data_IF_766690834229
#
_entry.id   IF_766690834229
#
_cell.length_a   1.000
_cell.length_b   1.000
_cell.length_c   1.000
_cell.angle_alpha   90.00
_cell.angle_beta   90.00
_cell.angle_gamma   90.00
#
_symmetry.space_group_name_H-M   'P 1'
#
loop_
_entity.id
_entity.type
_entity.pdbx_description
1 polymer ?
#
# COMPACT_ATOMS: atom_id res chain seq x y z
N UNK A 1 -31.66 -0.46 -4.55
CA UNK A 1 -30.54 -0.34 -4.91
C UNK A 1 -29.55 -0.88 -4.05
N UNK A 2 -28.67 -2.02 -4.78
CA UNK A 2 -27.46 -2.63 -4.18
C UNK A 2 -26.39 -1.22 -3.77
N UNK A 3 -25.93 -0.82 -2.70
CA UNK A 3 -25.05 0.13 -2.68
C UNK A 3 -23.78 0.34 -3.75
N UNK A 4 -24.11 0.60 -5.31
CA UNK A 4 -22.82 0.57 -6.14
C UNK A 4 -21.37 0.79 -5.51
N UNK A 5 -21.43 1.41 -4.68
CA UNK A 5 -20.36 1.63 -4.16
C UNK A 5 -19.30 0.73 -3.27
N UNK A 6 -20.59 -0.21 -2.53
CA UNK A 6 -20.22 -1.04 -2.16
C UNK A 6 -19.52 -2.17 -3.04
N UNK A 7 -19.97 -2.58 -4.34
CA UNK A 7 -19.72 -3.66 -5.00
C UNK A 7 -18.52 -2.83 -5.92
N UNK A 8 -18.43 -1.59 -5.94
CA UNK A 8 -17.05 -1.04 -6.58
C UNK A 8 -15.90 -1.20 -6.11
N UNK A 9 -16.26 -0.78 -4.02
CA UNK A 9 -15.60 -0.77 -3.39
C UNK A 9 -14.44 -2.45 -3.34
N UNK A 10 -15.81 -3.91 -3.29
CA UNK A 10 -15.37 -5.11 -3.08
C UNK A 10 -14.35 -5.12 -4.42
N UNK A 11 -14.45 -4.73 -5.98
CA UNK A 11 -13.53 -4.98 -6.94
C UNK A 11 -12.01 -4.38 -6.66
N UNK A 12 -12.13 -3.21 -6.01
CA UNK A 12 -10.90 -2.36 -5.97
C UNK A 12 -10.33 -3.36 -5.20
N UNK A 13 -10.97 -3.79 -4.04
CA UNK A 13 -9.98 -4.72 -2.43
C UNK A 13 -9.78 -5.71 -3.35
N UNK A 14 -10.34 -6.69 -4.06
CA UNK A 14 -9.53 -8.06 -4.55
C UNK A 14 -8.37 -7.82 -5.63
N UNK A 15 -9.04 -6.56 -6.61
CA UNK A 15 -7.74 -6.10 -7.21
C UNK A 15 -6.12 -5.62 -6.60
N UNK A 16 -6.91 -4.96 -5.84
CA UNK A 16 -5.35 -4.66 -4.80
C UNK A 16 -4.78 -5.85 -4.31
N UNK A 17 -5.62 -6.81 -3.90
CA UNK A 17 -4.93 -8.18 -3.52
C UNK A 17 -4.06 -8.60 -4.30
N UNK A 18 -4.79 -8.87 -5.55
CA UNK A 18 -3.70 -9.14 -6.41
C UNK A 18 -3.18 -8.97 -7.19
N UNK A 19 -2.25 -7.40 -7.40
CA UNK A 19 -1.67 -7.24 -7.53
C UNK A 19 -0.65 -6.67 -6.12
N UNK A 20 -0.75 -6.80 -4.99
CA UNK A 20 0.03 -7.09 -3.79
C UNK A 20 0.75 -8.40 -3.70
N UNK A 21 -0.24 -9.70 -3.92
CA UNK A 21 0.67 -10.72 -4.65
C UNK A 21 2.07 -11.11 -5.65
N UNK A 22 1.06 -10.53 -6.38
CA UNK A 22 2.56 -10.35 -7.73
C UNK A 22 3.67 -9.51 -7.25
N UNK A 23 3.38 -8.42 -6.75
CA UNK A 23 4.65 -7.40 -6.06
C UNK A 23 5.33 -8.31 -5.31
N UNK A 24 4.72 -8.80 -3.74
CA UNK A 24 5.24 -9.75 -3.06
C UNK A 24 5.97 -11.00 -4.32
N UNK A 25 5.27 -11.43 -4.99
CA UNK A 25 6.08 -12.59 -6.04
C UNK A 25 7.31 -12.14 -6.71
N UNK A 26 7.38 -10.86 -7.10
CA UNK A 26 8.46 -10.09 -7.56
C UNK A 26 9.77 -10.14 -6.14
N UNK A 27 9.41 -9.64 -5.41
CA UNK A 27 10.22 -9.21 -4.69
C UNK A 27 10.81 -10.80 -3.63
N UNK A 28 10.20 -11.73 -3.36
CA UNK A 28 10.56 -12.78 -3.00
C UNK A 28 11.27 -13.98 -3.85
N UNK A 29 10.75 -14.16 -5.17
CA UNK A 29 11.43 -15.11 -5.89
C UNK A 29 12.84 -14.62 -6.61
N UNK A 30 13.80 -15.65 -6.13
CA UNK A 30 15.03 -15.47 -6.24
C UNK A 30 15.65 -15.67 -8.06
N UNK A 31 15.08 -14.77 -8.98
CA UNK A 31 15.61 -14.53 -10.17
C UNK A 31 16.86 -13.75 -10.04
N UNK A 32 17.51 -14.08 -11.49
CA UNK A 32 18.79 -13.00 -11.51
C UNK A 32 18.46 -11.49 -11.58
N UNK A 33 19.85 -11.00 -10.91
CA UNK A 33 19.98 -9.62 -10.96
C UNK A 33 19.62 -8.56 -12.29
N UNK A 34 20.02 -9.21 -13.63
CA UNK A 34 19.79 -9.25 -14.75
C UNK A 34 18.18 -8.86 -14.91
N UNK A 35 17.83 -9.98 -14.46
CA UNK A 35 16.37 -10.29 -14.89
C UNK A 35 14.98 -9.28 -14.26
N UNK A 36 15.30 -9.33 -13.19
CA UNK A 36 14.90 -8.31 -12.56
C UNK A 36 14.88 -6.77 -12.46
N UNK A 37 15.78 -6.84 -12.99
CA UNK A 37 16.06 -4.95 -13.50
C UNK A 37 15.36 -4.93 -14.44
N UNK A 38 15.27 -6.02 -15.60
CA UNK A 38 14.45 -5.65 -16.62
C UNK A 38 12.67 -5.37 -16.65
N UNK A 39 12.66 -6.49 -14.94
CA UNK A 39 10.90 -6.28 -15.07
C UNK A 39 11.19 -5.15 -14.36
N UNK A 40 11.69 -4.48 -13.67
CA UNK A 40 11.59 -3.22 -12.51
C UNK A 40 10.64 -2.60 -13.24
N UNK A 41 10.63 -1.99 -14.05
CA UNK A 41 9.84 -1.19 -15.01
C UNK A 41 8.39 -1.31 -14.85
N UNK A 42 8.17 -2.89 -14.68
CA UNK A 42 6.62 -3.10 -14.85
C UNK A 42 6.40 -3.43 -13.55
N UNK A 43 6.85 -3.97 -12.28
CA UNK A 43 6.94 -3.69 -11.12
C UNK A 43 6.69 -1.86 -10.85
N UNK A 44 7.40 -1.07 -10.76
CA UNK A 44 6.75 0.06 -10.92
C UNK A 44 5.49 1.15 -11.22
N UNK A 45 5.36 0.54 -12.24
CA UNK A 45 3.60 0.24 -13.04
C UNK A 45 3.23 -0.36 -12.10
N UNK A 46 2.78 -1.58 -11.57
CA UNK A 46 2.10 -2.57 -10.82
C UNK A 46 2.42 -1.33 -9.44
N UNK A 47 2.90 -1.05 -8.64
CA UNK A 47 3.11 0.11 -7.52
C UNK A 47 2.63 0.98 -7.57
N UNK A 48 2.82 1.31 -9.04
CA UNK A 48 1.88 2.34 -8.87
C UNK A 48 0.55 2.77 -9.16
N UNK A 49 -0.27 1.69 -9.79
CA UNK A 49 -1.63 1.19 -10.05
C UNK A 49 -2.00 0.59 -8.81
N UNK A 50 -1.58 0.09 -8.00
CA UNK A 50 -1.56 -0.29 -6.04
C UNK A 50 -1.89 1.19 -5.24
N UNK A 51 -1.04 2.16 -5.78
CA UNK A 51 -1.47 3.43 -5.19
C UNK A 51 -2.65 3.81 -5.45
N UNK A 52 -2.94 4.08 -6.94
CA UNK A 52 -4.14 4.34 -7.38
C UNK A 52 -5.30 3.72 -7.07
N UNK A 53 -5.45 2.21 -7.23
CA UNK A 53 -6.42 1.82 -6.60
C UNK A 53 -6.63 1.91 -5.05
N UNK A 54 -5.51 1.79 -4.41
CA UNK A 54 -5.66 1.99 -3.41
C UNK A 54 -6.16 3.54 -2.55
N UNK A 55 -6.20 4.33 -3.71
CA UNK A 55 -6.77 5.75 -3.02
C UNK A 55 -7.82 5.86 -3.53
N UNK A 56 -8.16 5.05 -4.81
CA UNK A 56 -9.78 4.95 -5.39
C UNK A 56 -10.54 4.16 -4.03
N UNK A 57 -10.21 3.13 -3.24
CA UNK A 57 -10.45 2.06 -2.75
C UNK A 57 -10.85 2.75 -1.36
N UNK A 58 -9.84 3.80 -0.68
CA UNK A 58 -10.44 4.64 0.42
C UNK A 58 -10.68 5.98 0.28
N UNK A 59 -11.28 6.73 -1.08
CA UNK A 59 -12.25 7.10 -1.11
C UNK A 59 -13.79 6.63 -1.41
N UNK A 60 -13.61 5.30 -2.21
CA UNK A 60 -15.15 5.03 -2.14
C UNK A 60 -15.50 4.12 -0.86
N UNK A 61 -14.79 4.07 -0.30
CA UNK A 61 -14.95 3.49 1.31
C UNK A 61 -15.35 4.17 2.38
N UNK A 62 -14.74 5.67 2.33
CA UNK A 62 -15.34 7.03 3.08
C UNK A 62 -17.03 7.10 1.97
N UNK A 63 -17.20 7.18 1.52
CA UNK A 63 -18.28 7.40 0.45
C UNK A 63 -19.38 6.53 0.92
N UNK A 64 -18.65 4.97 0.91
CA UNK A 64 -19.96 3.97 0.93
C UNK A 64 -20.77 4.08 2.83
N UNK A 65 -21.56 3.66 2.50
CA UNK A 65 -22.68 3.48 4.04
C UNK A 65 -22.15 2.36 4.84
N UNK A 66 -21.14 1.64 4.17
CA UNK A 66 -20.65 0.46 4.86
C UNK A 66 -20.10 0.89 6.64
N UNK A 67 -20.70 0.39 7.58
CA UNK A 67 -20.44 0.45 8.92
C UNK A 67 -18.98 -0.56 9.68
N UNK A 68 -19.15 -0.22 11.07
CA UNK A 68 -18.27 -1.18 11.29
C UNK A 68 -16.97 -2.18 11.49
N UNK A 69 -16.61 -3.30 11.74
CA UNK A 69 -15.15 -4.02 10.86
C UNK A 69 -14.73 -3.89 10.02
N UNK A 70 -16.03 -4.75 8.79
CA UNK A 70 -15.67 -4.35 7.48
C UNK A 70 -14.68 -3.02 6.41
N UNK A 71 -15.40 -1.61 7.47
CA UNK A 71 -15.03 -0.17 7.04
C UNK A 71 -13.44 -0.27 7.28
N UNK A 72 -13.42 -1.04 8.54
CA UNK A 72 -11.96 -0.87 9.35
C UNK A 72 -11.23 -1.34 8.23
N UNK A 73 -11.48 -2.93 7.59
CA UNK A 73 -10.46 -3.99 7.18
C UNK A 73 -10.47 -3.24 5.60
N UNK A 74 -11.33 -2.17 5.12
CA UNK A 74 -11.41 -1.49 3.72
C UNK A 74 -10.54 -0.42 3.80
N UNK A 75 -10.21 0.68 5.07
CA UNK A 75 -9.41 1.58 5.18
C UNK A 75 -8.09 0.86 5.16
N UNK A 76 -7.60 -0.37 5.96
CA UNK A 76 -6.54 -0.63 6.45
C UNK A 76 -5.74 -0.89 5.04
N UNK A 77 -6.22 -1.74 4.42
CA UNK A 77 -6.04 -2.04 2.88
C UNK A 77 -5.64 -1.25 2.13
N UNK A 78 -6.36 0.04 2.11
CA UNK A 78 -6.73 1.39 0.99
C UNK A 78 -5.43 1.92 1.76
N UNK A 79 -4.86 2.52 3.16
CA UNK A 79 -4.38 3.19 3.61
C UNK A 79 -2.78 2.41 3.47
N UNK A 80 -2.55 1.31 3.69
CA UNK A 80 -1.64 0.68 3.52
C UNK A 80 -0.92 0.67 2.10
N UNK A 81 -1.48 0.72 1.00
CA UNK A 81 -1.80 0.83 -0.75
C UNK A 81 -1.29 2.10 -0.45
N UNK A 82 -1.78 3.30 -0.35
CA UNK A 82 -1.27 4.54 -0.50
C UNK A 82 0.27 4.90 -0.02
N UNK A 83 0.09 4.51 1.32
CA UNK A 83 1.18 4.44 2.39
C UNK A 83 2.58 3.92 1.92
N UNK A 84 2.25 3.09 1.24
CA UNK A 84 3.98 2.34 1.01
C UNK A 84 4.02 3.07 -0.85
N UNK A 85 3.58 3.50 -0.77
CA UNK A 85 4.58 4.54 -2.64
C UNK A 85 4.58 5.93 -2.00
N UNK A 86 3.64 6.70 -1.25
CA UNK A 86 3.78 7.88 -0.37
C UNK A 86 5.67 7.49 0.52
N UNK A 87 5.96 6.46 1.18
CA UNK A 87 6.65 6.07 2.28
C UNK A 87 7.98 6.13 1.47
N UNK A 88 7.65 5.52 0.51
CA UNK A 88 8.76 5.16 -0.37
C UNK A 88 9.34 6.10 -1.51
N UNK A 89 8.40 7.32 -1.87
CA UNK A 89 8.47 8.73 -2.16
C UNK A 89 9.30 9.37 -1.07
N UNK A 90 8.85 9.56 0.43
CA UNK A 90 9.47 10.49 1.18
C UNK A 90 10.58 9.69 1.61
N UNK A 91 10.98 8.21 1.67
CA UNK A 91 12.20 7.95 1.75
C UNK A 91 13.74 7.93 1.09
N UNK A 92 12.98 8.70 -0.09
CA UNK A 92 14.20 8.61 -1.55
C UNK A 92 14.38 9.97 -1.29
N UNK A 93 13.64 10.84 -1.09
CA UNK A 93 13.36 12.29 -1.19
C UNK A 93 13.77 13.06 0.05
N UNK A 94 14.38 12.55 1.31
CA UNK A 94 14.77 12.91 2.86
C UNK A 94 15.91 12.07 2.54
N UNK A 95 16.12 10.93 1.91
CA UNK A 95 17.30 10.09 1.41
C UNK A 95 18.28 11.28 0.74
N UNK A 96 17.82 11.88 -0.50
CA UNK A 96 18.50 12.60 -0.89
C UNK A 96 18.96 14.18 -0.34
N UNK A 97 17.63 14.47 0.91
CA UNK A 97 18.14 15.78 1.29
C UNK A 97 19.32 15.30 2.24
N UNK A 98 19.41 14.57 2.36
CA UNK A 98 20.43 14.14 3.83
C UNK A 98 21.89 14.55 3.15
N UNK A 99 21.90 13.66 1.64
CA UNK A 99 23.02 14.40 0.95
C UNK A 99 23.42 15.46 0.62
N UNK A 100 22.44 16.08 0.26
CA UNK A 100 22.55 17.34 -0.33
C UNK A 100 23.14 18.26 1.45
N UNK A 101 22.41 18.28 2.50
CA UNK A 101 22.85 18.56 3.54
C UNK A 101 24.08 18.12 4.35
N UNK A 102 24.71 17.42 3.89
CA UNK A 102 25.81 16.64 4.28
C UNK A 102 26.46 17.16 5.48
N UNK A 103 27.22 18.44 5.48
CA UNK A 103 27.35 19.52 6.11
C UNK A 103 27.12 20.34 7.01
N UNK A 104 25.72 20.02 7.32
CA UNK A 104 24.85 20.49 8.47
C UNK A 104 24.52 19.51 9.27
N UNK A 105 25.18 19.15 10.15
CA UNK A 105 24.85 17.77 11.42
C UNK A 105 23.92 17.43 11.93
N UNK A 106 22.90 18.76 12.36
CA UNK A 106 21.73 18.46 12.58
C UNK A 106 20.63 18.12 11.71
N UNK A 107 20.89 19.02 10.73
CA UNK A 107 20.22 18.52 9.38
C UNK A 107 20.65 16.79 8.74
N UNK A 108 21.49 16.63 8.33
CA UNK A 108 21.28 15.44 8.39
C UNK A 108 21.15 14.26 9.18
N UNK A 109 21.02 14.42 10.15
CA UNK A 109 20.89 13.24 11.01
C UNK A 109 19.26 13.32 10.92
N UNK A 110 18.73 14.39 10.89
CA UNK A 110 17.47 14.59 11.39
C UNK A 110 16.98 14.18 9.66
N UNK A 111 17.58 13.89 8.47
CA UNK A 111 17.08 13.66 7.56
C UNK A 111 17.07 11.90 7.57
N UNK A 112 18.62 11.25 7.86
CA UNK A 112 18.68 9.92 8.29
C UNK A 112 17.59 9.13 9.18
N UNK A 113 17.03 10.22 10.61
CA UNK A 113 15.49 9.32 11.14
C UNK A 113 14.84 9.30 10.20
N UNK A 114 14.58 10.36 9.31
CA UNK A 114 13.03 10.16 8.60
C UNK A 114 13.07 9.59 7.27
N UNK A 115 14.16 9.12 6.72
CA UNK A 115 14.11 8.34 5.76
C UNK A 115 14.37 6.95 5.97
N UNK A 116 14.91 6.43 7.06
CA UNK A 116 14.79 5.21 8.08
C UNK A 116 13.75 4.87 7.99
N UNK A 117 12.42 6.19 8.71
CA UNK A 117 11.68 6.36 9.14
C UNK A 117 10.57 5.08 8.37
N UNK A 118 10.73 6.28 7.24
CA UNK A 118 9.59 5.69 6.15
C UNK A 118 10.07 4.44 5.09
N UNK A 119 11.38 4.50 5.40
CA UNK A 119 11.66 2.87 5.05
C UNK A 119 10.83 1.88 5.87
N UNK A 120 11.11 1.81 7.19
CA UNK A 120 10.06 1.06 7.74
C UNK A 120 8.73 0.80 7.66
N UNK A 121 8.63 2.07 7.55
CA UNK A 121 7.09 2.34 7.04
C UNK A 121 6.62 1.27 5.77
N UNK A 122 7.32 1.80 4.88
CA UNK A 122 6.88 1.19 3.23
C UNK A 122 7.14 0.04 3.53
N UNK A 123 8.01 -0.93 3.61
CA UNK A 123 8.75 -2.08 3.56
C UNK A 123 8.19 -3.26 4.99
N UNK A 124 8.20 -2.92 6.03
CA UNK A 124 7.71 -3.87 6.79
C UNK A 124 6.07 -3.31 7.46
N UNK A 125 5.84 -2.33 7.44
CA UNK A 125 4.64 -2.17 8.24
C UNK A 125 3.51 -1.81 7.26
N UNK A 126 3.79 -1.16 6.55
CA UNK A 126 2.49 -1.12 4.93
C UNK A 126 1.96 -2.39 5.05
N UNK A 127 3.55 -3.71 4.21
CA UNK A 127 2.84 -4.66 4.34
C UNK A 127 1.60 -5.92 5.20
N UNK A 128 2.15 -5.65 6.36
CA UNK A 128 1.23 -6.02 7.52
C UNK A 128 0.29 -5.25 7.54
N UNK A 129 0.14 -4.38 7.56
CA UNK A 129 -1.24 -4.20 7.94
C UNK A 129 -2.22 -3.95 6.52
N UNK A 130 -1.17 -4.04 4.97
CA UNK A 130 -2.39 -4.87 4.06
C UNK A 130 -3.17 -6.39 4.46
N UNK A 131 -1.98 -6.78 4.68
CA UNK A 131 -2.38 -7.93 4.90
C UNK A 131 -3.53 -8.20 6.54
N UNK A 132 -3.00 -8.03 6.74
CA UNK A 132 -4.35 -7.37 8.41
C UNK A 132 -5.80 -7.03 7.87
N UNK A 133 -5.68 -5.91 7.02
CA UNK A 133 -6.61 -5.47 6.07
C UNK A 133 -7.41 -6.71 5.70
N UNK A 134 -6.43 -7.02 4.16
CA UNK A 134 -6.55 -7.94 3.00
C UNK A 134 -7.45 -9.22 4.06
N UNK A 135 -6.73 -10.23 5.28
CA UNK A 135 -7.81 -11.75 5.52
C UNK A 135 -8.53 -11.09 6.49
N UNK A 136 -8.82 -10.09 6.95
CA UNK A 136 -10.05 -9.32 7.77
C UNK A 136 -10.97 -8.74 6.75
N UNK A 137 -10.97 -8.53 5.99
CA UNK A 137 -11.90 -8.34 4.89
C UNK A 137 -12.78 -9.26 3.86
N UNK A 138 -11.81 -10.32 3.53
CA UNK A 138 -11.92 -11.46 2.92
C UNK A 138 -12.82 -12.22 3.94
N UNK A 139 -12.66 -12.92 5.35
CA UNK A 139 -13.43 -13.45 5.77
C UNK A 139 -14.77 -12.41 6.16
N UNK A 140 -14.04 -11.44 6.53
CA UNK A 140 -16.20 -10.85 6.59
C UNK A 140 -16.76 -10.71 5.08
N UNK A 141 -16.23 -10.48 3.59
CA UNK A 141 -17.10 -10.52 2.92
C UNK A 141 -17.54 -12.06 2.57
N UNK A 142 -16.69 -12.82 2.66
CA UNK A 142 -17.40 -14.70 2.95
C UNK A 142 -18.20 -15.00 3.86
N UNK A 143 -18.46 -14.45 5.02
CA UNK A 143 -18.94 -14.62 6.25
C UNK A 143 -20.65 -13.91 6.17
N UNK A 144 -21.01 -13.20 5.04
CA UNK A 144 -22.28 -12.54 4.89
C UNK A 144 -22.56 -11.42 6.00
N UNK A 145 -21.76 -10.72 7.05
CA UNK A 145 -22.28 -10.36 8.29
C UNK A 145 -22.30 -8.98 7.61
N UNK A 146 -22.69 -8.55 6.72
CA UNK A 146 -23.47 -7.11 6.41
C UNK A 146 -24.21 -7.43 5.45
N UNK A 147 -25.50 -7.06 5.32
CA UNK A 147 -26.33 -6.94 4.67
C UNK A 147 -26.32 -6.48 3.43
N UNK A 148 -26.59 -7.31 2.52
CA UNK A 148 -26.62 -6.48 1.03
C UNK A 148 -28.06 -5.87 0.42
#
# INVERSE_FOLDING_TARGET
MKDKHLYLSKIFFFVLIAIFILLVIYFLVPVSDVMKRNLFPFAAVLAFLFFIFGAALLFLSWKSKVKGRLKTFLFLTAISAVGFLVSVFLHNFFYALGMIAANITVLRILMEVLHVTFFIIAIPICPIVFLIGAVGGIVKFIKKQQPL
#
